data_IF_607399786167
#
_entry.id   IF_607399786167
#
_cell.length_a   1.000
_cell.length_b   1.000
_cell.length_c   1.000
_cell.angle_alpha   90.00
_cell.angle_beta   90.00
_cell.angle_gamma   90.00
#
_symmetry.space_group_name_H-M   'P 1'
#
loop_
_entity.id
_entity.type
_entity.pdbx_description
1 polymer ?
#
# COMPACT_ATOMS: atom_id res chain seq x y z
N UNK A 1 43.16 -38.86 31.05
CA UNK A 1 42.11 -39.81 30.81
C UNK A 1 41.13 -39.70 30.51
N UNK A 2 40.59 -40.35 29.16
CA UNK A 2 39.94 -40.19 27.95
C UNK A 2 38.76 -38.84 27.62
N UNK A 3 39.05 -38.46 26.29
CA UNK A 3 38.38 -37.82 25.31
C UNK A 3 37.06 -38.26 25.09
N UNK A 4 36.03 -37.85 24.44
CA UNK A 4 35.19 -37.73 23.73
C UNK A 4 34.38 -36.81 23.26
N UNK A 5 34.80 -37.16 21.75
CA UNK A 5 34.46 -36.08 20.50
C UNK A 5 32.97 -36.28 20.42
N UNK A 6 32.54 -35.12 20.15
CA UNK A 6 31.25 -35.18 19.90
C UNK A 6 30.69 -34.47 18.62
N UNK A 7 30.26 -35.72 17.49
CA UNK A 7 30.47 -35.64 15.74
C UNK A 7 29.76 -33.98 15.40
N UNK A 8 29.72 -33.81 14.05
CA UNK A 8 29.34 -32.39 14.18
C UNK A 8 28.63 -33.47 12.21
N UNK A 9 27.18 -33.01 12.47
CA UNK A 9 25.85 -33.57 11.55
C UNK A 9 26.13 -32.53 10.03
N UNK A 10 26.48 -32.81 8.98
CA UNK A 10 26.71 -32.22 7.86
C UNK A 10 25.45 -32.17 7.31
N UNK A 11 24.18 -31.21 7.35
CA UNK A 11 23.49 -31.70 6.37
C UNK A 11 23.28 -30.92 5.02
N UNK A 12 23.07 -32.21 3.98
CA UNK A 12 23.61 -32.16 2.05
C UNK A 12 22.44 -31.15 1.64
N UNK A 13 22.94 -30.70 1.41
CA UNK A 13 21.68 -29.52 0.07
C UNK A 13 21.52 -30.28 -1.15
N UNK A 14 20.04 -31.27 -1.78
CA UNK A 14 19.84 -31.36 -2.98
C UNK A 14 18.80 -30.28 -3.59
N UNK A 15 20.53 -29.95 -4.60
CA UNK A 15 19.17 -29.65 -5.72
C UNK A 15 18.86 -30.47 -6.61
N UNK A 16 17.57 -30.19 -7.05
CA UNK A 16 16.69 -30.94 -8.03
C UNK A 16 16.97 -29.87 -9.54
N UNK A 17 17.80 -30.74 -10.04
CA UNK A 17 17.56 -29.98 -11.43
C UNK A 17 16.32 -30.44 -12.36
N UNK A 18 15.61 -29.66 -13.13
CA UNK A 18 14.67 -29.90 -13.87
C UNK A 18 15.03 -30.30 -15.36
N UNK A 19 14.54 -31.34 -16.48
CA UNK A 19 14.84 -31.36 -18.00
C UNK A 19 13.84 -30.36 -18.49
N UNK A 20 14.69 -29.69 -19.53
CA UNK A 20 13.96 -29.41 -20.70
C UNK A 20 13.91 -30.13 -21.66
N UNK A 21 12.78 -30.21 -22.58
CA UNK A 21 12.33 -30.79 -23.54
C UNK A 21 11.90 -30.16 -24.88
N UNK A 22 12.30 -29.65 -25.77
CA UNK A 22 12.06 -28.66 -26.39
C UNK A 22 10.90 -29.94 -27.74
N UNK A 23 9.87 -28.74 -28.87
CA UNK A 23 10.34 -29.15 -30.17
C UNK A 23 9.19 -29.60 -30.67
N UNK A 24 8.49 -29.01 -31.65
CA UNK A 24 7.65 -29.84 -32.43
C UNK A 24 6.50 -29.01 -33.42
N UNK A 25 7.12 -28.69 -34.06
CA UNK A 25 5.92 -27.32 -35.42
C UNK A 25 5.08 -28.49 -36.19
N UNK A 26 4.15 -27.73 -36.17
CA UNK A 26 3.37 -27.92 -38.35
C UNK A 26 1.57 -27.36 -37.47
N UNK A 27 1.76 -26.08 -38.22
CA UNK A 27 1.49 -25.86 -39.79
C UNK A 27 0.08 -26.18 -40.58
N UNK A 28 -0.43 -24.83 -40.76
CA UNK A 28 -1.61 -25.55 -41.74
C UNK A 28 -2.86 -24.27 -41.61
N UNK A 29 -2.47 -23.46 -42.61
CA UNK A 29 -3.77 -22.67 -43.32
C UNK A 29 -4.94 -22.51 -43.37
N UNK A 30 -5.67 -21.55 -43.19
CA UNK A 30 -6.50 -20.59 -44.40
C UNK A 30 -7.57 -20.48 -44.35
N UNK A 31 -8.36 -19.61 -44.37
CA UNK A 31 -9.56 -18.97 -44.54
C UNK A 31 -10.04 -17.43 -44.60
N UNK A 32 -10.04 -16.89 -45.55
CA UNK A 32 -10.91 -15.46 -45.34
C UNK A 32 -12.04 -15.53 -46.12
N UNK A 33 -12.98 -14.32 -45.42
CA UNK A 33 -14.14 -13.51 -46.60
C UNK A 33 -14.70 -12.93 -45.53
N UNK A 34 -14.83 -11.46 -46.08
CA UNK A 34 -15.08 -10.77 -46.30
C UNK A 34 -16.80 -10.21 -46.03
N UNK A 35 -16.86 -8.83 -45.89
CA UNK A 35 -17.87 -7.72 -45.64
C UNK A 35 -18.99 -8.04 -45.89
N UNK A 36 -19.87 -7.27 -45.37
CA UNK A 36 -21.00 -6.47 -46.14
C UNK A 36 -21.82 -5.49 -45.08
N UNK A 37 -21.57 -4.48 -45.77
CA UNK A 37 -21.83 -2.53 -45.16
C UNK A 37 -23.81 -3.05 -45.16
N UNK A 38 -24.01 -2.19 -44.79
CA UNK A 38 -25.61 -1.95 -45.40
C UNK A 38 -26.18 -0.58 -44.64
N UNK A 39 -26.15 0.36 -44.75
CA UNK A 39 -26.73 2.05 -44.18
C UNK A 39 -28.27 2.18 -44.17
N UNK A 40 -28.46 3.14 -43.24
CA UNK A 40 -29.64 3.63 -43.36
C UNK A 40 -30.39 4.38 -41.88
N UNK A 41 -30.02 6.14 -41.86
CA UNK A 41 -30.94 6.96 -42.69
C UNK A 41 -31.87 7.38 -41.66
N UNK A 42 -31.82 8.41 -40.73
CA UNK A 42 -33.07 9.58 -40.46
C UNK A 42 -33.80 9.76 -39.86
N UNK A 43 -34.32 10.50 -39.36
CA UNK A 43 -35.48 11.10 -38.57
C UNK A 43 -35.41 12.07 -37.58
N UNK A 44 -35.80 13.73 -38.03
CA UNK A 44 -36.15 14.87 -37.50
C UNK A 44 -37.22 15.00 -36.77
N UNK A 45 -36.51 15.77 -35.45
CA UNK A 45 -37.99 16.14 -35.40
C UNK A 45 -38.42 16.57 -34.18
N UNK A 46 -38.76 18.02 -33.32
CA UNK A 46 -39.79 18.28 -32.40
C UNK A 46 -39.12 19.27 -31.10
N UNK A 47 -39.19 20.39 -31.31
CA UNK A 47 -39.41 21.21 -30.19
C UNK A 47 -39.84 21.45 -29.57
N UNK A 48 -39.67 21.57 -28.17
CA UNK A 48 -40.68 21.93 -26.83
C UNK A 48 -40.20 22.44 -25.77
N UNK A 49 -39.97 23.90 -25.75
CA UNK A 49 -39.60 24.56 -24.30
C UNK A 49 -40.90 24.70 -23.31
N UNK A 50 -40.62 24.90 -21.80
CA UNK A 50 -41.13 25.24 -20.83
C UNK A 50 -40.78 25.41 -19.43
N UNK A 51 -40.51 26.74 -19.12
CA UNK A 51 -39.73 27.63 -18.46
C UNK A 51 -40.68 27.19 -16.97
N UNK A 52 -39.93 26.72 -15.51
CA UNK A 52 -40.48 27.28 -14.24
C UNK A 52 -39.47 27.00 -13.63
N UNK A 53 -39.80 28.32 -12.83
CA UNK A 53 -38.68 28.29 -12.06
C UNK A 53 -39.66 28.14 -10.62
N UNK A 54 -38.24 27.09 -9.96
CA UNK A 54 -38.79 26.76 -8.75
C UNK A 54 -37.13 26.69 -8.12
N UNK A 55 -37.71 27.31 -6.37
CA UNK A 55 -36.78 27.75 -5.41
C UNK A 55 -35.26 26.74 -5.25
N UNK A 56 -34.46 27.05 -5.26
CA UNK A 56 -32.87 26.24 -4.87
C UNK A 56 -33.21 26.27 -3.21
N UNK A 57 -33.58 25.25 -1.95
CA UNK A 57 -32.76 25.08 -0.94
C UNK A 57 -31.57 24.72 -0.77
N UNK A 58 -30.84 25.25 -0.35
CA UNK A 58 -29.50 24.70 -0.19
C UNK A 58 -29.84 23.89 1.28
N UNK A 59 -29.17 22.33 0.90
CA UNK A 59 -28.88 21.79 1.73
C UNK A 59 -27.53 21.25 2.04
N UNK A 60 -27.34 22.15 2.74
CA UNK A 60 -25.26 22.08 2.61
C UNK A 60 -25.24 20.45 4.10
N UNK A 61 -24.69 19.78 3.13
CA UNK A 61 -24.35 18.00 3.41
C UNK A 61 -22.78 18.59 3.88
N UNK A 62 -22.58 18.50 5.53
CA UNK A 62 -21.70 18.46 5.82
C UNK A 62 -20.89 16.79 5.60
N UNK A 63 -19.80 17.06 4.65
CA UNK A 63 -19.13 15.50 4.42
C UNK A 63 -17.92 15.37 5.60
N UNK A 64 -18.29 14.24 6.53
CA UNK A 64 -17.34 14.06 7.34
C UNK A 64 -16.22 12.85 6.17
N UNK A 65 -15.20 13.83 6.15
CA UNK A 65 -13.74 13.62 5.06
C UNK A 65 -13.29 12.32 5.98
N UNK A 66 -13.22 10.58 5.12
CA UNK A 66 -12.09 9.30 5.96
C UNK A 66 -11.27 10.08 5.67
N UNK A 67 -10.04 9.86 6.35
CA UNK A 67 -8.87 9.64 5.82
C UNK A 67 -8.20 8.41 6.29
N UNK A 68 -7.86 7.60 5.30
CA UNK A 68 -6.99 6.50 5.02
C UNK A 68 -5.75 7.30 4.40
N UNK A 69 -4.39 7.49 5.52
CA UNK A 69 -3.21 8.17 4.97
C UNK A 69 -3.86 9.51 4.72
N UNK A 70 -3.40 10.02 5.48
CA UNK A 70 -3.95 11.85 6.04
C UNK A 70 -3.00 12.75 4.88
N UNK A 71 -4.12 12.71 3.63
CA UNK A 71 -3.81 13.55 2.79
C UNK A 71 -4.47 14.94 3.37
N UNK A 72 -3.16 15.82 3.96
CA UNK A 72 -3.74 16.95 4.55
C UNK A 72 -3.40 18.18 3.37
N UNK A 73 -4.65 18.99 3.68
CA UNK A 73 -4.86 19.81 3.13
C UNK A 73 -4.49 20.95 4.54
N UNK A 74 -3.36 21.36 4.07
CA UNK A 74 -2.99 22.22 4.59
C UNK A 74 -3.30 23.00 6.22
N UNK A 75 -2.50 22.58 7.39
CA UNK A 75 -1.72 23.39 8.24
C UNK A 75 -2.88 23.32 9.62
N UNK A 76 -3.21 22.45 9.83
CA UNK A 76 -3.26 22.63 11.44
C UNK A 76 -2.60 21.25 11.85
N UNK A 77 -2.28 21.20 13.23
CA UNK A 77 -1.70 20.28 13.92
C UNK A 77 -2.55 19.04 14.13
N UNK A 78 -2.48 17.80 13.96
CA UNK A 78 -3.08 16.53 14.16
C UNK A 78 -3.97 16.75 15.06
N UNK A 79 -5.24 16.20 15.43
CA UNK A 79 -5.94 16.07 16.72
C UNK A 79 -5.93 15.10 17.32
N UNK A 80 -6.06 14.64 18.55
CA UNK A 80 -5.89 13.25 19.42
C UNK A 80 -4.65 13.09 19.87
N UNK A 81 -4.60 12.06 20.29
CA UNK A 81 -3.91 11.11 21.06
C UNK A 81 -2.60 9.95 20.04
N UNK A 82 -1.90 10.12 19.54
CA UNK A 82 -0.84 9.20 18.73
C UNK A 82 -1.00 8.10 19.15
N UNK A 83 -1.39 6.95 18.46
CA UNK A 83 -0.95 5.55 18.33
C UNK A 83 -0.32 4.78 17.37
N UNK A 84 0.34 4.16 17.61
CA UNK A 84 1.05 3.36 16.72
C UNK A 84 0.94 1.91 16.99
N UNK A 85 0.60 0.91 15.78
CA UNK A 85 0.08 -0.12 15.60
C UNK A 85 1.31 -0.49 15.03
N UNK A 86 1.71 -1.76 15.28
CA UNK A 86 2.53 -2.60 14.91
C UNK A 86 2.30 -3.76 14.48
N UNK A 87 2.13 -4.61 13.41
CA UNK A 87 2.13 -5.56 12.05
C UNK A 87 3.17 -6.47 12.19
N UNK A 88 3.30 -7.93 11.66
CA UNK A 88 4.37 -8.69 11.29
C UNK A 88 4.14 -9.72 11.29
N UNK A 89 5.18 -11.03 10.62
CA UNK A 89 5.72 -12.31 10.98
C UNK A 89 5.16 -12.60 12.07
N UNK A 90 3.76 -13.22 12.46
CA UNK A 90 3.96 -14.10 13.76
C UNK A 90 1.92 -13.47 13.76
N UNK A 91 1.72 -13.48 15.16
CA UNK A 91 0.12 -13.77 15.17
C UNK A 91 -0.37 -12.49 15.93
N UNK A 92 0.88 -11.27 15.97
CA UNK A 92 0.07 -10.28 17.23
C UNK A 92 0.40 -8.59 16.50
N UNK A 93 -0.74 -8.05 16.78
CA UNK A 93 -0.60 -6.63 16.46
C UNK A 93 -0.26 -5.75 17.70
N UNK A 94 0.73 -5.15 18.26
CA UNK A 94 1.77 -4.40 19.07
C UNK A 94 0.59 -3.39 19.05
N UNK A 95 0.63 -2.36 19.86
CA UNK A 95 0.36 -0.47 20.11
C UNK A 95 1.23 0.00 21.40
N UNK A 96 1.04 0.51 20.58
CA UNK A 96 2.22 2.14 21.46
C UNK A 96 1.56 2.95 21.92
N UNK A 97 1.36 4.02 22.73
CA UNK A 97 1.42 5.61 22.71
C UNK A 97 2.93 5.76 22.19
N UNK A 98 2.56 7.22 21.06
CA UNK A 98 3.80 8.07 20.74
C UNK A 98 3.66 9.27 21.61
N UNK A 99 4.81 9.73 21.64
CA UNK A 99 5.19 10.86 22.05
C UNK A 99 6.10 11.59 21.33
N UNK A 100 5.31 12.74 20.74
CA UNK A 100 5.55 13.27 19.56
C UNK A 100 6.91 14.08 19.88
N UNK A 101 6.88 14.88 20.88
CA UNK A 101 8.09 15.63 21.72
C UNK A 101 9.48 15.08 21.40
N UNK A 102 9.72 13.81 22.04
CA UNK A 102 10.61 12.91 22.08
C UNK A 102 10.89 11.68 20.92
N UNK A 103 9.87 11.29 20.27
CA UNK A 103 9.83 10.14 19.56
C UNK A 103 9.69 8.71 19.77
N UNK A 104 9.58 8.68 21.33
CA UNK A 104 9.00 7.60 22.58
C UNK A 104 8.00 6.90 21.92
N UNK A 105 7.98 5.43 22.36
CA UNK A 105 7.04 4.31 22.30
C UNK A 105 6.96 3.89 23.52
N UNK A 106 5.62 3.98 23.96
CA UNK A 106 5.44 3.51 25.47
C UNK A 106 4.31 2.53 24.72
N UNK A 107 4.47 0.86 25.24
CA UNK A 107 3.69 -0.79 25.81
C UNK A 107 1.60 0.13 25.96
N UNK A 108 1.18 -0.07 25.06
CA UNK A 108 -0.06 0.02 25.06
C UNK A 108 -0.63 -1.60 25.60
N UNK A 109 -1.08 -2.08 26.54
CA UNK A 109 -1.75 -3.41 27.13
C UNK A 109 -0.90 -4.68 26.32
N UNK A 110 -0.89 -5.50 26.54
CA UNK A 110 -0.40 -6.50 25.58
C UNK A 110 -0.81 -6.98 24.21
N UNK A 111 0.08 -7.46 23.36
CA UNK A 111 0.06 -7.52 22.49
C UNK A 111 -1.30 -8.55 21.72
N UNK A 112 -2.28 -7.79 20.77
CA UNK A 112 -3.59 -8.42 20.51
C UNK A 112 -3.51 -9.19 19.08
N UNK A 113 -3.75 -10.88 19.58
CA UNK A 113 -3.55 -12.03 18.78
C UNK A 113 -4.72 -11.54 17.23
N UNK A 114 -4.27 -11.12 16.62
CA UNK A 114 -4.47 -10.73 14.97
C UNK A 114 -4.18 -12.11 13.46
N UNK A 115 -4.20 -13.19 14.42
CA UNK A 115 -4.41 -14.36 13.86
C UNK A 115 -2.80 -14.58 12.62
N UNK A 116 -2.81 -15.40 11.77
CA UNK A 116 -1.53 -15.41 11.77
C UNK A 116 -0.93 -14.56 10.33
N UNK A 117 0.29 -14.06 10.18
CA UNK A 117 0.84 -13.05 10.13
C UNK A 117 0.23 -12.04 9.65
N UNK A 118 -0.24 -10.67 10.50
CA UNK A 118 -1.04 -9.80 10.22
C UNK A 118 -0.14 -8.40 9.59
N UNK A 119 0.71 -8.82 8.46
CA UNK A 119 1.90 -8.21 8.36
C UNK A 119 1.33 -6.81 7.36
N UNK A 120 0.14 -6.44 7.13
CA UNK A 120 -0.13 -5.03 6.96
C UNK A 120 -1.57 -5.11 6.91
N UNK A 121 -1.43 -3.72 7.75
CA UNK A 121 -2.59 -3.18 8.46
C UNK A 121 -2.92 -1.79 7.45
N UNK A 122 -4.41 -1.47 8.00
CA UNK A 122 -5.36 -0.53 7.71
C UNK A 122 -6.35 0.30 8.91
N UNK A 123 -5.73 1.23 9.01
CA UNK A 123 -6.88 2.12 9.78
C UNK A 123 -7.87 3.43 9.78
N UNK A 124 -8.73 3.21 10.19
CA UNK A 124 -9.83 3.92 9.61
C UNK A 124 -10.34 4.57 10.89
N UNK A 125 -9.48 5.93 11.26
CA UNK A 125 -9.40 6.45 12.88
C UNK A 125 -10.94 7.03 12.98
N UNK A 126 -11.77 7.32 11.92
CA UNK A 126 -13.07 7.68 11.44
C UNK A 126 -14.31 6.86 11.56
N UNK A 127 -14.17 5.73 11.42
CA UNK A 127 -14.62 4.98 11.86
C UNK A 127 -14.16 3.78 13.19
N UNK A 128 -13.84 4.17 13.50
CA UNK A 128 -12.73 3.57 15.30
C UNK A 128 -12.52 1.91 14.67
N UNK A 129 -12.19 1.60 13.18
CA UNK A 129 -11.56 0.45 13.43
C UNK A 129 -10.26 0.02 12.60
N UNK A 130 -9.66 -1.15 12.75
CA UNK A 130 -8.74 -1.55 12.17
C UNK A 130 -9.20 -3.00 11.54
N UNK A 131 -7.98 -2.89 10.01
CA UNK A 131 -8.47 -4.06 9.42
C UNK A 131 -6.89 -4.37 9.46
N UNK A 132 -6.32 -5.76 8.98
CA UNK A 132 -5.11 -6.45 9.31
C UNK A 132 -5.41 -7.58 8.27
N UNK A 133 -4.19 -8.08 7.31
CA UNK A 133 -3.97 -9.15 6.25
C UNK A 133 -3.46 -10.35 7.41
N UNK A 134 -4.49 -11.48 7.26
CA UNK A 134 -3.39 -13.00 7.21
C UNK A 134 -3.05 -13.06 6.13
N UNK A 135 -1.15 -13.21 5.80
CA UNK A 135 -0.80 -13.56 4.83
C UNK A 135 -0.34 -14.60 4.66
N UNK A 136 -1.44 -15.61 4.67
CA UNK A 136 -1.61 -17.17 4.34
C UNK A 136 -1.23 -17.51 3.03
N UNK A 137 -1.12 -18.74 3.13
CA UNK A 137 -1.40 -19.72 1.54
C UNK A 137 -2.13 -20.67 1.74
N UNK A 138 -1.91 -21.21 0.40
CA UNK A 138 -2.85 -22.65 0.62
C UNK A 138 -4.67 -22.10 0.34
N UNK A 139 -5.11 -20.85 -0.15
CA UNK A 139 -6.73 -21.07 0.15
C UNK A 139 -6.99 -19.94 1.62
N UNK A 140 -6.18 -19.84 2.33
CA UNK A 140 -6.44 -19.35 3.36
C UNK A 140 -6.51 -17.85 3.58
N UNK A 141 -5.75 -17.21 2.95
CA UNK A 141 -5.83 -15.89 3.16
C UNK A 141 -7.01 -14.90 3.48
N UNK A 142 -6.53 -14.43 4.56
CA UNK A 142 -8.21 -13.63 5.05
C UNK A 142 -7.73 -11.97 5.91
N UNK A 143 -9.06 -11.66 5.90
CA UNK A 143 -8.60 -10.29 6.34
C UNK A 143 -9.35 -10.07 7.45
N UNK A 144 -9.09 -9.57 8.93
CA UNK A 144 -9.25 -9.21 10.20
C UNK A 144 -9.63 -7.92 10.43
N UNK A 145 -10.90 -7.68 10.71
CA UNK A 145 -11.27 -6.15 11.51
C UNK A 145 -11.05 -6.67 13.03
N UNK A 146 -10.98 -5.24 13.30
CA UNK A 146 -10.87 -4.66 14.79
C UNK A 146 -11.65 -3.42 15.13
N UNK A 147 -12.57 -3.78 16.21
CA UNK A 147 -13.02 -2.47 17.23
C UNK A 147 -11.40 -1.47 16.99
N UNK A 148 -11.54 -0.35 17.36
CA UNK A 148 -10.54 0.75 17.70
C UNK A 148 -10.89 1.57 19.00
N UNK A 149 -10.30 1.26 20.31
CA UNK A 149 -10.71 2.24 21.20
C UNK A 149 -9.86 3.58 21.46
N UNK A 150 -11.16 4.67 20.40
CA UNK A 150 -10.58 6.04 20.58
C UNK A 150 -9.91 6.52 21.65
N UNK A 151 -10.03 6.65 23.18
CA UNK A 151 -9.53 6.65 24.60
C UNK A 151 -7.75 6.08 24.53
N UNK A 152 -8.04 4.38 24.67
CA UNK A 152 -7.19 3.48 25.06
C UNK A 152 -6.02 3.47 23.80
N UNK A 153 -6.40 3.51 22.70
CA UNK A 153 -5.93 2.67 21.37
C UNK A 153 -5.99 1.43 21.43
N UNK A 154 -6.81 0.80 22.31
CA UNK A 154 -6.48 -1.11 22.59
C UNK A 154 -7.77 -1.51 21.47
N UNK A 155 -7.01 -2.58 20.88
CA UNK A 155 -8.06 -3.96 19.55
C UNK A 155 -8.73 -4.66 20.12
N UNK A 156 -9.98 -4.65 19.63
CA UNK A 156 -11.29 -5.61 20.14
C UNK A 156 -11.28 -6.12 18.59
N UNK A 157 -11.24 -7.85 18.67
CA UNK A 157 -11.44 -8.40 17.23
C UNK A 157 -12.95 -8.19 16.88
N UNK A 158 -13.23 -8.39 15.94
CA UNK A 158 -14.69 -7.68 14.99
C UNK A 158 -15.05 -9.06 14.06
N UNK A 159 -14.03 -9.23 13.43
CA UNK A 159 -14.69 -10.22 12.25
C UNK A 159 -13.35 -11.14 11.92
N UNK A 160 -13.27 -11.57 10.67
CA UNK A 160 -12.62 -12.21 9.54
C UNK A 160 -13.27 -12.85 8.91
N UNK A 161 -12.82 -12.62 7.78
CA UNK A 161 -13.47 -13.07 5.95
C UNK A 161 -11.89 -13.50 5.30
N UNK A 162 -12.43 -14.46 4.11
CA UNK A 162 -11.55 -14.58 3.27
C UNK A 162 -11.26 -13.57 2.03
N UNK A 163 -10.08 -13.72 2.18
CA UNK A 163 -9.76 -12.38 1.08
C UNK A 163 -9.53 -12.89 -0.24
N UNK A 164 -9.92 -13.99 -0.42
CA UNK A 164 -10.46 -14.51 -1.40
C UNK A 164 -9.01 -14.81 -2.82
N UNK A 165 -7.41 -14.99 -2.05
CA UNK A 165 -6.85 -15.30 -2.61
C UNK A 165 -5.64 -15.87 -1.66
N UNK A 166 -4.52 -16.08 -1.95
CA UNK A 166 -3.38 -16.31 -1.51
C UNK A 166 -2.54 -15.14 -0.95
N UNK A 167 -1.74 -15.45 0.20
CA UNK A 167 -0.58 -14.65 1.10
C UNK A 167 -1.38 -13.14 0.94
N UNK A 168 -2.52 -12.26 1.20
CA UNK A 168 -2.71 -11.03 1.12
C UNK A 168 -2.26 -10.16 1.37
N UNK A 169 -1.02 -9.31 0.82
CA UNK A 169 -0.16 -8.60 0.70
C UNK A 169 -0.28 -6.74 1.47
N UNK A 170 -1.40 -6.89 1.55
CA UNK A 170 -1.51 -5.16 1.45
C UNK A 170 -3.45 -4.97 1.41
N UNK A 171 -3.73 -4.22 2.43
CA UNK A 171 -5.29 -3.87 1.96
C UNK A 171 -5.57 -2.41 2.46
N UNK A 172 -6.40 -1.92 2.21
CA UNK A 172 -6.85 -0.52 2.52
C UNK A 172 -8.18 -0.32 2.33
N UNK A 173 -8.67 0.96 2.66
CA UNK A 173 -9.69 1.32 2.82
C UNK A 173 -10.53 2.49 1.79
N UNK A 174 -11.77 2.21 1.35
CA UNK A 174 -11.55 3.47 0.32
C UNK A 174 -12.32 4.93 1.24
N UNK A 175 -12.62 5.58 0.54
CA UNK A 175 -12.32 7.55 1.28
C UNK A 175 -13.52 7.23 2.15
N UNK A 176 -14.43 6.18 1.78
CA UNK A 176 -15.74 6.76 2.55
C UNK A 176 -15.81 5.70 4.13
N UNK A 177 -15.12 4.69 3.91
CA UNK A 177 -14.95 3.58 5.18
C UNK A 177 -16.01 2.63 4.28
N UNK A 178 -16.58 2.48 3.49
CA UNK A 178 -17.56 1.79 2.83
C UNK A 178 -17.24 -0.16 2.49
N UNK A 179 -15.78 0.00 2.33
CA UNK A 179 -15.00 -1.06 1.77
C UNK A 179 -13.62 -1.12 1.88
N UNK A 180 -12.96 -2.22 1.90
CA UNK A 180 -11.68 -2.49 2.33
C UNK A 180 -11.53 -3.24 1.06
N UNK A 181 -10.34 -3.18 0.19
CA UNK A 181 -9.58 -3.25 -0.94
C UNK A 181 -8.24 -4.28 -0.31
N UNK A 182 -8.29 -5.53 -1.17
CA UNK A 182 -7.29 -6.18 -0.81
C UNK A 182 -6.56 -6.63 -1.88
N UNK A 183 -5.44 -7.02 -1.57
CA UNK A 183 -4.11 -7.38 -2.66
C UNK A 183 -3.50 -8.66 -2.38
N UNK A 184 -4.07 -9.66 -2.97
CA UNK A 184 -3.51 -11.16 -3.10
C UNK A 184 -2.18 -11.46 -3.72
N UNK A 185 -0.97 -11.35 -2.87
CA UNK A 185 0.47 -11.31 -3.84
C UNK A 185 0.88 -12.55 -4.41
N UNK A 186 0.10 -13.72 -3.22
CA UNK A 186 0.40 -15.32 -3.69
C UNK A 186 -0.75 -15.81 -4.24
N UNK A 187 -2.01 -15.07 -4.99
CA UNK A 187 -2.62 -15.57 -6.04
C UNK A 187 -3.30 -14.77 -6.93
N UNK A 188 -2.25 -13.76 -6.92
CA UNK A 188 -2.78 -12.71 -8.13
C UNK A 188 -3.49 -12.71 -8.18
N UNK A 189 -4.35 -12.07 -7.15
CA UNK A 189 -5.86 -11.35 -7.57
C UNK A 189 -6.18 -10.28 -6.71
N UNK A 190 -7.44 -9.24 -6.69
CA UNK A 190 -7.52 -8.53 -6.50
C UNK A 190 -9.12 -8.59 -5.67
N UNK A 191 -9.41 -8.00 -4.36
CA UNK A 191 -10.76 -8.37 -4.09
C UNK A 191 -11.55 -7.28 -2.98
N UNK A 192 -13.00 -6.60 -3.19
CA UNK A 192 -13.22 -5.91 -2.31
C UNK A 192 -14.25 -6.34 -1.53
N UNK A 193 -14.21 -6.38 -0.21
CA UNK A 193 -14.67 -6.56 1.06
C UNK A 193 -15.76 -4.90 1.28
N UNK A 194 -17.14 -5.50 1.64
CA UNK A 194 -18.10 -4.27 1.91
C UNK A 194 -17.58 -3.84 3.34
N UNK A 195 -17.41 -2.73 4.29
CA UNK A 195 -17.44 -2.70 5.88
C UNK A 195 -19.05 -2.73 6.25
N UNK A 196 -19.40 -3.21 7.06
CA UNK A 196 -20.79 -3.23 7.48
C UNK A 196 -20.69 -2.20 9.13
N UNK A 197 -21.70 -1.69 9.59
CA UNK A 197 -21.54 -1.03 10.98
C UNK A 197 -20.63 -1.89 11.69
N UNK A 198 -19.72 -0.67 12.78
CA UNK A 198 -18.98 -1.03 14.03
C UNK A 198 -17.93 -2.29 13.36
N UNK A 199 -17.53 -1.93 12.05
CA UNK A 199 -16.21 -2.75 11.23
C UNK A 199 -16.30 -4.15 10.87
N UNK A 200 -17.36 -4.82 10.38
CA UNK A 200 -18.02 -6.09 10.29
C UNK A 200 -18.01 -6.11 8.85
N UNK A 201 -16.65 -6.95 8.64
CA UNK A 201 -16.34 -7.31 7.24
C UNK A 201 -17.54 -8.29 6.48
N UNK A 202 -18.00 -8.13 5.48
CA UNK A 202 -18.63 -9.17 4.46
C UNK A 202 -17.79 -9.94 3.71
N UNK A 203 -18.99 -10.98 3.01
CA UNK A 203 -17.32 -11.65 1.95
C UNK A 203 -17.92 -10.36 0.63
N UNK A 204 -16.43 -10.58 0.01
CA UNK A 204 -16.55 -10.24 -1.23
C UNK A 204 -17.40 -10.06 -2.45
N UNK A 205 -17.40 -9.03 -2.33
CA UNK A 205 -18.57 -8.36 -3.47
C UNK A 205 -17.76 -8.30 -4.93
N UNK A 206 -16.56 -8.18 -5.04
CA UNK A 206 -15.69 -8.33 -6.26
C UNK A 206 -14.55 -9.21 -5.88
N UNK A 207 -14.16 -9.61 -7.61
CA UNK A 207 -12.98 -10.30 -7.34
C UNK A 207 -12.05 -9.97 -8.93
N UNK A 208 -11.15 -9.73 -8.63
CA UNK A 208 -10.41 -9.38 -10.20
C UNK A 208 -9.14 -10.43 -10.34
N UNK A 209 -8.89 -11.42 -11.21
CA UNK A 209 -7.49 -12.02 -11.22
C UNK A 209 -6.76 -11.43 -12.47
N UNK A 210 -5.70 -11.20 -11.87
CA UNK A 210 -4.52 -10.63 -13.00
C UNK A 210 -3.69 -11.31 -13.65
N UNK A 211 -3.91 -12.41 -13.60
CA UNK A 211 -3.22 -13.37 -14.22
C UNK A 211 -2.28 -14.73 -13.18
N UNK A 212 -3.28 -14.98 -12.05
CA UNK A 212 -3.02 -16.02 -10.84
C UNK A 212 -1.32 -15.66 -10.56
N UNK A 213 -0.85 -16.71 -9.57
CA UNK A 213 0.38 -16.40 -8.59
C UNK A 213 1.47 -15.71 -9.21
N UNK A 214 1.67 -15.23 -10.31
CA UNK A 214 3.02 -15.03 -11.45
C UNK A 214 2.53 -13.43 -11.29
N UNK A 215 1.37 -12.66 -10.93
CA UNK A 215 1.19 -11.28 -11.21
C UNK A 215 1.72 -10.47 -10.20
N UNK A 216 1.59 -11.42 -8.72
CA UNK A 216 2.31 -10.64 -7.18
C UNK A 216 1.35 -9.06 -7.36
N UNK A 217 -0.01 -8.89 -7.38
CA UNK A 217 -0.57 -7.86 -6.74
C UNK A 217 -0.37 -7.40 -5.64
N UNK A 218 0.77 -5.94 -5.63
CA UNK A 218 1.62 -5.80 -3.96
C UNK A 218 0.79 -4.72 -3.21
N UNK A 219 0.28 -4.02 -3.86
CA UNK A 219 -0.75 -3.30 -3.45
C UNK A 219 -2.23 -3.07 -3.84
N UNK A 220 -3.51 -2.31 -3.24
CA UNK A 220 -4.46 -1.90 -4.15
C UNK A 220 -4.87 -0.48 -3.16
N UNK A 221 -5.20 0.47 -3.60
CA UNK A 221 -5.43 2.11 -2.71
C UNK A 221 -6.24 2.62 -3.86
N UNK A 222 -7.58 3.50 -3.55
CA UNK A 222 -8.26 4.38 -4.20
C UNK A 222 -7.43 6.02 -4.53
N UNK A 223 -7.74 6.38 -5.04
CA UNK A 223 -7.40 7.50 -5.93
C UNK A 223 -7.78 8.60 -4.67
N UNK A 224 -7.13 10.02 -4.67
CA UNK A 224 -7.63 10.84 -3.84
C UNK A 224 -8.87 11.48 -3.87
N UNK A 225 -9.51 11.14 -5.02
CA UNK A 225 -10.73 11.76 -5.58
C UNK A 225 -11.90 10.08 -5.11
N UNK A 226 -11.60 8.78 -4.62
CA UNK A 226 -11.90 7.57 -4.37
C UNK A 226 -12.78 7.51 -6.31
N UNK A 227 -12.54 7.61 -7.23
CA UNK A 227 -13.21 7.35 -8.23
C UNK A 227 -12.55 6.28 -8.92
N UNK A 228 -11.21 6.03 -8.54
CA UNK A 228 -10.18 5.13 -9.34
C UNK A 228 -9.54 4.55 -8.34
N UNK A 229 -9.28 3.02 -8.60
CA UNK A 229 -8.18 2.01 -7.87
C UNK A 229 -6.92 1.73 -8.58
N UNK A 230 -5.43 1.37 -8.56
CA UNK A 230 -4.38 1.02 -8.42
C UNK A 230 -3.93 0.37 -7.79
N UNK A 231 -3.76 -0.31 -8.37
CA UNK A 231 -2.81 -1.93 -8.34
C UNK A 231 -1.41 -2.02 -8.98
N UNK A 232 -0.01 -2.12 -8.25
CA UNK A 232 0.82 -2.55 -8.43
C UNK A 232 1.32 -4.08 -8.63
N UNK A 233 1.55 -4.62 -9.67
CA UNK A 233 1.55 -6.13 -10.21
C UNK A 233 2.99 -6.31 -10.22
N UNK A 234 3.97 -6.82 -9.34
CA UNK A 234 5.42 -6.98 -9.05
C UNK A 234 5.69 -7.32 -10.17
N UNK A 235 5.02 -8.82 -10.30
CA UNK A 235 5.38 -10.26 -11.20
C UNK A 235 5.42 -9.54 -12.86
N UNK A 236 4.21 -8.81 -13.03
CA UNK A 236 4.06 -8.36 -14.51
C UNK A 236 4.45 -6.98 -14.68
N UNK A 237 5.21 -6.28 -13.86
CA UNK A 237 6.26 -5.26 -14.39
C UNK A 237 4.63 -3.77 -14.97
N UNK A 238 2.91 -4.01 -14.02
CA UNK A 238 3.00 -3.22 -14.26
C UNK A 238 1.80 -2.75 -13.18
N UNK A 239 0.90 -1.35 -13.28
CA UNK A 239 0.14 -1.27 -12.46
C UNK A 239 -1.22 -1.26 -13.35
N UNK A 240 -1.92 -1.68 -12.60
CA UNK A 240 -3.45 -1.76 -13.35
C UNK A 240 -4.21 -0.22 -12.76
N UNK A 241 -4.99 -0.41 -13.74
CA UNK A 241 -6.13 0.88 -12.72
C UNK A 241 -7.33 0.76 -13.44
N UNK A 242 -8.07 0.64 -12.07
CA UNK A 242 -9.42 0.64 -12.86
C UNK A 242 -10.95 1.74 -12.40
N UNK A 243 -11.41 2.05 -12.58
CA UNK A 243 -12.39 2.67 -12.35
C UNK A 243 -12.82 2.30 -11.20
N UNK A 244 -13.43 2.92 -9.92
CA UNK A 244 -13.91 2.23 -8.51
C UNK A 244 -15.14 3.17 -8.61
N UNK A 245 -16.72 2.43 -8.29
CA UNK A 245 -17.95 2.74 -7.79
C UNK A 245 -17.82 2.56 -6.20
N UNK A 246 -17.52 3.71 -5.78
CA UNK A 246 -17.71 4.13 -4.15
C UNK A 246 -19.12 3.90 -3.65
N UNK A 247 -20.25 3.64 -4.37
CA UNK A 247 -21.41 3.35 -3.49
C UNK A 247 -22.06 2.12 -3.84
N UNK A 248 -20.58 1.16 -4.67
CA UNK A 248 -21.11 -0.48 -5.11
C UNK A 248 -19.79 -1.24 -4.49
N UNK A 249 -19.15 -0.84 -4.50
CA UNK A 249 -17.34 -1.25 -4.22
C UNK A 249 -16.84 -2.14 -5.35
N UNK A 250 -17.38 -1.70 -6.81
CA UNK A 250 -17.27 -2.49 -8.20
C UNK A 250 -16.22 -1.88 -8.70
N UNK A 251 -15.34 -2.94 -9.31
CA UNK A 251 -14.04 -2.31 -10.03
C UNK A 251 -14.18 -2.39 -11.45
N UNK A 252 -14.07 -1.21 -12.18
CA UNK A 252 -14.04 -1.83 -13.91
C UNK A 252 -12.63 -1.70 -14.47
N UNK A 253 -12.75 -2.64 -15.16
CA UNK A 253 -10.78 -2.13 -15.55
C UNK A 253 -10.95 -0.97 -16.63
N UNK A 254 -9.76 -0.06 -16.58
CA UNK A 254 -9.89 1.10 -17.11
C UNK A 254 -8.45 1.09 -18.25
N UNK A 255 -7.40 1.07 -17.41
CA UNK A 255 -5.75 1.26 -18.43
C UNK A 255 -5.05 0.40 -17.20
N UNK A 256 -3.22 0.34 -18.06
CA UNK A 256 -2.72 0.07 -16.79
C UNK A 256 -1.36 1.15 -17.57
N UNK A 257 -0.68 1.24 -16.52
CA UNK A 257 0.71 1.32 -16.67
C UNK A 257 1.87 0.60 -16.94
N UNK A 258 2.56 0.13 -17.79
CA UNK A 258 3.81 -0.46 -18.01
C UNK A 258 4.73 0.27 -17.54
N UNK A 259 5.73 -0.50 -16.70
CA UNK A 259 7.23 0.07 -15.96
C UNK A 259 8.23 -0.75 -17.14
N UNK A 260 9.46 -0.32 -16.74
CA UNK A 260 10.57 -0.93 -17.51
C UNK A 260 10.66 -3.07 -16.84
N UNK A 261 10.81 -3.66 -18.13
CA UNK A 261 10.61 -4.96 -17.55
C UNK A 261 11.87 -5.03 -16.45
N UNK A 262 11.66 -6.49 -15.84
CA UNK A 262 11.77 -6.93 -14.54
C UNK A 262 12.16 -5.55 -12.84
N UNK A 263 11.12 -4.59 -13.26
CA UNK A 263 11.51 -3.30 -11.97
C UNK A 263 11.09 -3.91 -11.07
N UNK A 264 9.53 -4.65 -11.17
CA UNK A 264 8.40 -4.79 -10.16
C UNK A 264 8.15 -4.09 -9.48
N UNK A 265 6.76 -3.37 -9.50
CA UNK A 265 6.20 -2.27 -9.21
C UNK A 265 5.20 -2.62 -7.93
N UNK A 266 5.46 -1.61 -6.35
CA UNK A 266 5.06 -2.43 -5.83
C UNK A 266 4.53 -0.95 -4.87
N UNK A 267 4.30 -0.35 -4.48
CA UNK A 267 4.11 0.30 -3.96
C UNK A 267 3.87 1.89 -4.13
N UNK A 268 3.12 2.42 -4.68
CA UNK A 268 2.29 3.45 -4.87
C UNK A 268 1.84 4.71 -4.21
N UNK A 269 2.24 5.77 -3.69
CA UNK A 269 1.77 6.84 -3.18
C UNK A 269 1.82 7.48 -3.83
N UNK A 270 0.15 9.30 -3.68
CA UNK A 270 -0.08 9.78 -4.10
C UNK A 270 0.47 11.65 -3.66
N UNK A 271 0.88 12.69 -4.09
CA UNK A 271 1.33 13.98 -3.55
C UNK A 271 -0.02 14.10 -3.06
N UNK A 272 -0.23 14.52 -1.77
CA UNK A 272 -1.18 15.21 -1.20
C UNK A 272 -1.44 17.04 -1.62
N UNK A 273 -0.46 17.41 -2.41
CA UNK A 273 -0.58 18.81 -2.75
C UNK A 273 -0.46 18.95 -4.06
N UNK A 274 -0.09 18.16 -5.46
CA UNK A 274 0.12 18.30 -6.46
C UNK A 274 -0.58 17.08 -7.69
N UNK A 275 -1.02 17.00 -8.40
CA UNK A 275 -1.36 16.08 -9.22
C UNK A 275 -0.13 15.12 -9.66
N UNK A 276 0.53 13.97 -8.80
CA UNK A 276 1.56 13.34 -8.95
C UNK A 276 1.28 12.47 -8.11
N UNK A 277 1.82 11.01 -8.36
CA UNK A 277 2.12 10.10 -7.85
C UNK A 277 3.17 9.91 -7.60
N UNK A 278 3.88 8.26 -6.87
CA UNK A 278 5.65 8.10 -6.46
C UNK A 278 5.39 6.98 -6.73
N UNK A 279 5.64 5.62 -7.46
CA UNK A 279 5.66 4.46 -7.47
C UNK A 279 7.32 4.00 -6.96
N UNK A 280 7.41 3.02 -6.17
CA UNK A 280 8.68 2.28 -5.77
C UNK A 280 8.58 0.67 -6.63
N UNK A 281 9.72 0.60 -7.00
CA UNK A 281 10.10 -0.87 -7.79
C UNK A 281 10.87 -2.01 -6.97
N UNK A 282 10.55 -3.20 -6.78
CA UNK A 282 11.07 -3.57 -5.72
C UNK A 282 12.41 -4.33 -6.36
N UNK A 283 12.22 -4.72 -7.84
CA UNK A 283 13.51 -5.95 -7.94
C UNK A 283 14.75 -4.87 -8.88
N UNK A 284 14.37 -3.69 -8.89
CA UNK A 284 15.51 -2.87 -9.85
C UNK A 284 16.20 -1.63 -8.90
N UNK A 285 14.92 -1.24 -7.55
CA UNK A 285 15.36 -0.36 -6.78
C UNK A 285 15.67 1.02 -7.24
N UNK A 286 14.07 1.12 -7.50
CA UNK A 286 14.26 2.49 -8.52
C UNK A 286 12.55 3.01 -7.91
N UNK A 287 12.51 4.51 -8.50
CA UNK A 287 10.94 5.23 -7.85
C UNK A 287 10.58 5.57 -9.42
N UNK A 288 9.42 5.77 -9.92
CA UNK A 288 8.91 6.20 -10.79
C UNK A 288 8.04 7.32 -10.56
N UNK A 289 8.36 8.79 -10.91
CA UNK A 289 7.74 9.74 -10.48
C UNK A 289 6.65 9.77 -11.53
N UNK A 290 5.48 10.14 -11.59
CA UNK A 290 4.25 10.29 -12.43
C UNK A 290 3.10 11.40 -11.99
N UNK A 291 2.48 11.72 -13.39
CA UNK A 291 1.67 12.34 -13.56
C UNK A 291 0.40 11.55 -13.07
N UNK A 292 -0.59 12.05 -12.64
CA UNK A 292 -2.04 11.84 -12.05
C UNK A 292 -2.77 12.65 -13.05
N UNK A 293 -3.90 11.90 -13.72
CA UNK A 293 -4.77 12.64 -14.67
C UNK A 293 -6.29 12.12 -13.64
N UNK A 294 -7.03 12.96 -13.02
CA UNK A 294 -8.47 12.56 -12.08
C UNK A 294 -9.12 12.19 -12.88
N UNK A 295 -9.33 13.08 -13.58
CA UNK A 295 -10.22 12.76 -14.94
C UNK A 295 -10.49 11.55 -15.58
N UNK A 296 -9.18 11.02 -15.61
CA UNK A 296 -9.22 10.18 -16.80
C UNK A 296 -8.53 8.77 -15.31
N UNK A 297 -8.15 8.98 -14.36
CA UNK A 297 -8.09 7.66 -13.71
C UNK A 297 -6.55 7.47 -14.16
N UNK A 298 -5.72 8.21 -14.85
CA UNK A 298 -4.10 7.86 -15.40
C UNK A 298 -3.17 8.09 -14.82
N UNK A 299 -2.27 7.29 -14.94
CA UNK A 299 -0.79 7.47 -14.53
C UNK A 299 -0.04 7.86 -15.88
N UNK A 300 0.74 8.66 -15.97
CA UNK A 300 2.01 8.71 -17.34
C UNK A 300 3.12 8.96 -16.30
N UNK A 301 4.16 8.08 -16.52
CA UNK A 301 5.96 8.10 -16.15
C UNK A 301 6.50 9.41 -16.63
N UNK A 302 6.93 10.21 -15.82
CA UNK A 302 7.78 11.62 -16.08
C UNK A 302 8.89 11.57 -15.85
N UNK A 303 9.38 10.63 -14.80
CA UNK A 303 11.05 10.11 -14.57
C UNK A 303 11.08 8.72 -13.86
N UNK A 304 12.28 8.03 -14.22
CA UNK A 304 12.79 7.10 -12.95
C UNK A 304 13.88 7.65 -12.54
N UNK A 305 14.11 7.17 -11.45
CA UNK A 305 15.69 7.32 -10.50
C UNK A 305 15.79 6.41 -9.71
N UNK A 306 17.19 5.84 -9.19
CA UNK A 306 17.70 5.19 -8.62
C UNK A 306 17.25 5.59 -6.52
N UNK A 307 16.89 4.24 -6.04
CA UNK A 307 16.80 4.30 -4.78
C UNK A 307 17.72 4.37 -3.97
N UNK A 308 19.42 4.12 -4.63
CA UNK A 308 20.53 3.66 -4.39
C UNK A 308 21.40 4.34 -4.68
N UNK A 309 22.80 4.22 -3.53
CA UNK A 309 23.93 5.48 -4.00
C UNK A 309 24.41 5.14 -5.10
N UNK A 310 24.89 5.45 -5.61
CA UNK A 310 25.61 5.54 -6.53
C UNK A 310 27.27 4.55 -6.30
N UNK A 311 27.42 3.35 -7.29
CA UNK A 311 28.43 2.38 -6.62
C UNK A 311 28.21 1.46 -5.70
N UNK A 312 27.05 1.22 -4.96
CA UNK A 312 26.53 0.52 -4.54
C UNK A 312 26.03 -0.67 -5.28
N UNK A 313 26.79 -2.42 -4.72
CA UNK A 313 26.81 -3.52 -5.76
C UNK A 313 26.22 -4.66 -5.08
N UNK A 314 25.68 -4.43 -3.63
CA UNK A 314 25.26 -5.60 -2.70
C UNK A 314 23.79 -5.91 -3.31
N UNK A 315 23.34 -6.78 -2.82
CA UNK A 315 21.80 -6.82 -2.76
C UNK A 315 21.04 -6.51 -2.47
N UNK A 316 19.62 -5.30 -3.02
CA UNK A 316 18.93 -4.61 -2.88
C UNK A 316 17.42 -4.93 -3.44
N UNK A 317 16.64 -4.71 -2.19
CA UNK A 317 14.86 -5.00 -3.25
C UNK A 317 14.08 -3.59 -2.43
N UNK A 318 13.44 -2.53 -3.14
CA UNK A 318 12.42 -1.40 -2.78
C UNK A 318 11.50 -1.70 -2.09
N UNK A 319 11.10 -0.87 -1.09
CA UNK A 319 9.73 -1.76 -0.29
C UNK A 319 8.64 -0.92 -0.20
N UNK A 320 9.10 0.46 0.68
CA UNK A 320 7.74 1.17 1.10
C UNK A 320 8.42 2.60 0.30
N UNK A 321 7.23 3.43 -0.18
CA UNK A 321 7.16 4.47 -0.29
C UNK A 321 6.52 5.61 0.80
N UNK A 322 6.32 7.09 0.76
CA UNK A 322 5.73 7.84 1.03
C UNK A 322 6.08 8.97 0.89
N UNK A 323 5.06 9.72 0.63
CA UNK A 323 5.07 11.40 0.10
C UNK A 323 5.32 12.44 1.50
N UNK A 324 5.53 13.28 2.08
CA UNK A 324 5.71 13.70 3.24
C UNK A 324 4.02 14.75 3.16
N UNK A 325 3.58 14.84 3.98
CA UNK A 325 1.99 15.68 4.57
C UNK A 325 2.58 17.09 3.49
N UNK A 326 4.11 17.44 3.71
CA UNK A 326 3.76 18.68 3.03
C UNK A 326 4.17 18.88 1.59
N UNK A 327 3.93 17.56 1.25
CA UNK A 327 3.77 16.87 -0.73
C UNK A 327 5.56 17.64 -0.89
N UNK A 328 6.78 18.32 -0.55
CA UNK A 328 7.83 18.59 -0.34
C UNK A 328 8.91 17.28 -0.46
N UNK A 329 8.70 16.29 -0.20
CA UNK A 329 9.70 14.97 0.11
C UNK A 329 9.23 13.77 0.05
N UNK A 330 9.66 12.81 -0.41
CA UNK A 330 9.21 11.46 -1.16
C UNK A 330 10.62 10.78 -0.41
N UNK A 331 9.91 9.56 0.71
CA UNK A 331 10.71 8.60 1.27
C UNK A 331 10.33 7.46 0.36
N UNK A 332 11.75 6.64 0.71
CA UNK A 332 11.90 4.93 0.30
C UNK A 332 12.76 4.00 0.76
N UNK A 333 12.42 3.29 1.02
CA UNK A 333 12.87 2.40 1.57
C UNK A 333 13.66 0.86 1.13
N UNK A 334 14.94 0.76 1.36
CA UNK A 334 15.58 0.22 0.85
C UNK A 334 16.11 -1.34 1.70
N UNK A 335 16.02 -2.45 1.46
CA UNK A 335 16.38 -3.64 1.84
C UNK A 335 17.59 -4.27 1.61
N UNK A 336 18.44 -3.80 1.85
CA UNK A 336 19.75 -4.37 1.86
C UNK A 336 20.99 -3.42 2.11
N UNK A 337 20.62 -2.62 1.32
CA UNK A 337 21.05 -1.13 1.74
C UNK A 337 20.54 -0.88 3.43
N UNK A 338 19.99 -0.92 3.85
CA UNK A 338 19.16 -0.47 5.24
C UNK A 338 18.97 0.47 5.11
N UNK A 339 18.26 1.79 4.71
CA UNK A 339 18.39 3.26 4.61
C UNK A 339 16.83 3.56 4.24
N UNK A 340 16.78 4.90 4.57
CA UNK A 340 15.39 5.43 3.89
C UNK A 340 16.34 6.29 2.60
N UNK A 341 16.09 6.17 1.42
CA UNK A 341 16.59 7.20 0.35
C UNK A 341 15.37 8.64 0.62
N UNK A 342 15.74 9.66 0.56
CA UNK A 342 15.40 10.93 1.13
C UNK A 342 14.98 11.80 -0.56
N UNK A 343 14.36 12.31 -1.19
CA UNK A 343 14.38 12.84 -2.42
C UNK A 343 13.49 14.30 -2.29
N UNK A 344 13.83 15.26 -2.26
CA UNK A 344 13.53 16.50 -2.88
C UNK A 344 11.89 16.37 -4.26
N UNK A 345 10.89 17.23 -3.97
CA UNK A 345 10.10 17.09 -5.42
C UNK A 345 10.28 18.26 -6.29
N UNK A 346 10.42 18.64 -7.02
CA UNK A 346 10.40 19.64 -7.88
C UNK A 346 8.90 20.16 -8.16
N UNK A 347 8.47 21.55 -8.87
CA UNK A 347 7.37 21.72 -9.02
C UNK A 347 6.74 20.99 -10.78
N UNK A 348 7.51 20.50 -11.33
CA UNK A 348 7.18 19.55 -12.12
C UNK A 348 6.75 18.27 -11.82
N UNK A 349 7.06 17.73 -10.62
CA UNK A 349 6.68 16.45 -9.96
C UNK A 349 8.14 15.61 -10.09
N UNK A 350 9.10 15.74 -10.31
CA UNK A 350 10.59 15.65 -10.22
C UNK A 350 11.03 15.79 -9.02
N UNK A 351 11.36 14.07 -9.51
CA UNK A 351 12.84 13.78 -7.99
C UNK A 351 14.08 14.39 -7.93
N UNK A 352 14.99 15.04 -7.07
CA UNK A 352 15.96 14.98 -6.80
C UNK A 352 16.88 14.25 -5.15
N UNK A 353 17.57 13.44 -5.38
CA UNK A 353 18.18 12.49 -4.28
C UNK A 353 18.74 13.50 -2.93
N UNK A 354 18.24 13.93 -2.10
CA UNK A 354 18.54 14.62 -0.92
C UNK A 354 19.79 13.68 -0.52
N UNK A 355 19.58 12.48 0.18
CA UNK A 355 20.49 11.27 0.91
C UNK A 355 20.14 10.15 1.21
N UNK A 356 20.56 9.70 1.77
CA UNK A 356 20.40 8.20 2.46
C UNK A 356 20.53 8.81 3.88
N UNK A 357 19.54 7.87 4.53
CA UNK A 357 19.52 7.36 5.83
C UNK A 357 19.69 5.95 6.73
N UNK A 358 20.96 5.68 7.49
CA UNK A 358 20.28 4.09 8.09
C UNK A 358 19.47 4.08 8.81
N UNK A 359 18.68 3.06 8.78
CA UNK A 359 17.59 2.90 9.18
C UNK A 359 17.74 1.92 11.03
N UNK A 360 18.77 2.42 11.30
CA UNK A 360 19.20 1.73 12.74
C UNK A 360 18.69 0.32 13.13
N UNK A 361 19.20 -0.64 11.34
CA UNK A 361 18.20 -2.33 11.76
C UNK A 361 18.44 -2.70 10.11
N UNK A 362 17.67 -3.63 10.28
CA UNK A 362 17.99 -4.14 8.92
C UNK A 362 16.71 -4.96 8.31
N UNK A 363 16.64 -4.63 6.55
CA UNK A 363 15.56 -4.91 6.17
C UNK A 363 14.00 -4.13 6.39
N UNK A 364 13.65 -2.95 6.59
CA UNK A 364 12.92 -1.70 6.62
C UNK A 364 12.04 -1.77 5.38
N UNK A 365 10.87 -2.71 5.92
CA UNK A 365 9.95 -3.27 4.85
C UNK A 365 8.52 -2.51 5.09
N UNK A 366 8.57 -1.56 5.97
CA UNK A 366 7.79 -0.55 5.79
C UNK A 366 7.70 0.54 6.68
N UNK A 367 7.38 1.87 6.66
CA UNK A 367 8.06 3.05 7.18
C UNK A 367 6.66 4.11 7.10
N UNK A 368 6.26 4.87 8.19
CA UNK A 368 5.48 6.01 8.13
C UNK A 368 6.04 7.38 8.68
N UNK A 369 5.42 8.07 8.03
CA UNK A 369 5.68 9.76 8.09
C UNK A 369 4.15 9.96 9.54
N UNK A 370 4.52 10.49 10.20
CA UNK A 370 3.10 10.92 10.95
C UNK A 370 2.62 11.88 10.37
N UNK A 371 1.25 12.34 10.57
CA UNK A 371 0.36 13.08 10.26
C UNK A 371 1.42 14.88 10.16
N UNK A 372 1.98 15.01 11.50
CA UNK A 372 2.44 16.53 11.39
C UNK A 372 3.60 16.38 10.38
N UNK A 373 3.98 15.38 10.21
CA UNK A 373 5.76 15.37 8.95
C UNK A 373 6.77 15.88 9.96
N UNK A 374 6.69 15.52 11.41
CA UNK A 374 8.06 15.79 12.42
C UNK A 374 8.31 14.10 12.80
N UNK A 375 8.04 13.62 12.19
CA UNK A 375 8.42 12.01 12.78
C UNK A 375 8.51 11.01 11.33
N UNK A 376 9.25 10.40 11.27
CA UNK A 376 9.29 8.69 10.51
C UNK A 376 9.80 7.89 11.39
N UNK A 377 8.84 6.94 11.33
CA UNK A 377 8.76 5.55 12.03
C UNK A 377 9.56 4.02 11.26
N UNK A 378 10.38 3.50 11.53
CA UNK A 378 10.38 2.33 10.85
C UNK A 378 10.45 0.97 11.30
N UNK A 379 9.88 0.07 10.26
CA UNK A 379 9.71 -1.48 10.99
C UNK A 379 11.03 -2.28 10.25
N UNK A 380 11.77 -2.98 11.31
CA UNK A 380 13.13 -3.35 10.61
C UNK A 380 12.46 -4.54 10.68
N UNK A 381 12.60 -5.21 9.74
CA UNK A 381 12.11 -6.56 9.66
C UNK A 381 12.74 -7.94 10.31
N UNK A 382 14.26 -7.91 9.81
CA UNK A 382 15.19 -8.77 10.11
C UNK A 382 16.05 -8.35 11.76
N UNK A 383 15.76 -6.81 12.09
CA UNK A 383 16.14 -6.38 13.40
C UNK A 383 15.63 -6.73 14.22
N UNK A 384 13.90 -6.83 14.00
CA UNK A 384 13.16 -6.81 15.47
C UNK A 384 12.92 -5.57 16.00
N UNK A 385 12.94 -4.62 15.04
CA UNK A 385 12.83 -3.13 15.72
C UNK A 385 11.81 -2.53 15.21
N UNK A 386 11.05 -1.36 15.72
CA UNK A 386 10.74 -0.22 15.19
C UNK A 386 11.44 1.14 16.07
N UNK A 387 12.40 1.71 15.11
CA UNK A 387 13.36 2.94 15.15
C UNK A 387 12.19 4.00 14.62
N UNK A 388 12.45 5.54 15.38
CA UNK A 388 12.19 6.49 15.25
C UNK A 388 12.51 7.44 15.17
N UNK A 389 12.89 8.93 13.66
CA UNK A 389 13.46 9.28 13.27
C UNK A 389 12.87 10.92 13.04
N UNK A 390 13.67 11.78 13.73
CA UNK A 390 13.34 13.49 13.48
C UNK A 390 13.32 13.73 12.10
N UNK A 391 12.06 14.15 11.09
CA UNK A 391 12.37 14.99 9.70
C UNK A 391 12.44 16.38 10.35
N UNK A 392 13.97 16.98 9.34
CA UNK A 392 13.90 18.26 9.09
C UNK A 392 13.28 18.62 8.36
N UNK A 393 12.03 19.53 8.52
CA UNK A 393 10.87 20.00 7.02
C UNK A 393 11.47 21.03 6.49
N UNK A 394 12.58 21.66 6.40
CA UNK A 394 13.61 22.40 5.35
C UNK A 394 14.16 21.57 4.34
N UNK A 395 15.03 20.33 4.68
CA UNK A 395 15.80 19.99 3.99
C UNK A 395 15.33 18.21 3.69
N UNK A 396 14.32 17.66 4.58
CA UNK A 396 13.41 16.50 4.40
C UNK A 396 14.55 15.59 5.20
N UNK A 397 15.85 16.14 5.42
CA UNK A 397 16.30 15.09 5.79
C UNK A 397 16.14 14.41 7.53
N UNK A 398 16.13 13.26 7.69
CA UNK A 398 16.20 12.11 8.64
C UNK A 398 17.65 12.42 9.75
N UNK A 399 17.08 12.13 10.85
CA UNK A 399 17.97 12.00 12.29
C UNK A 399 17.14 11.13 13.41
N UNK A 400 18.33 10.36 13.63
CA UNK A 400 17.66 9.07 14.56
C UNK A 400 17.18 9.83 15.97
N UNK A 401 16.29 9.72 16.64
CA UNK A 401 15.75 10.31 18.07
C UNK A 401 16.48 9.09 19.12
N UNK A 402 17.09 7.87 18.58
CA UNK A 402 17.88 7.14 19.63
C UNK A 402 16.85 6.33 20.05
N UNK A 403 15.50 6.79 19.74
CA UNK A 403 14.48 5.91 20.16
C UNK A 403 14.25 4.39 19.66
N UNK A 404 13.75 3.25 20.50
CA UNK A 404 12.97 2.08 19.52
C UNK A 404 12.60 1.25 20.37
N UNK A 405 11.52 0.37 19.94
CA UNK A 405 11.34 -0.71 20.69
C UNK A 405 11.68 -2.19 19.98
N UNK A 406 11.47 -3.10 20.52
CA UNK A 406 11.79 -4.77 20.18
C UNK A 406 10.12 -5.30 19.59
N UNK A 407 9.63 -5.27 18.15
CA UNK A 407 8.85 -6.21 17.92
C UNK A 407 9.41 -7.13 16.66
N UNK A 408 8.97 -8.42 16.93
CA UNK A 408 9.34 -9.72 16.18
C UNK A 408 9.01 -9.61 15.06
N UNK A 409 9.96 -9.41 14.03
CA UNK A 409 9.91 -9.52 12.47
C UNK A 409 8.60 -8.55 11.69
N UNK A 410 8.75 -7.39 12.42
CA UNK A 410 8.45 -6.37 12.18
C UNK A 410 7.45 -5.80 10.95
N UNK A 411 6.95 -5.84 10.37
CA UNK A 411 6.86 -5.54 8.93
C UNK A 411 5.94 -4.51 8.33
N UNK A 412 5.33 -4.13 9.04
CA UNK A 412 4.34 -3.01 9.35
C UNK A 412 4.47 -1.82 10.43
N UNK A 413 4.64 -0.44 10.43
CA UNK A 413 4.14 0.43 11.09
C UNK A 413 2.97 1.57 11.11
N UNK A 414 2.14 2.14 11.51
CA UNK A 414 1.57 2.99 11.42
C UNK A 414 1.36 3.42 12.64
N UNK A 415 0.89 4.93 12.31
CA UNK A 415 0.51 5.97 13.45
C UNK A 415 -0.87 6.66 12.96
N UNK A 416 -1.91 7.11 13.95
CA UNK A 416 -2.62 7.16 13.75
C UNK A 416 -3.17 8.26 15.00
N UNK A 417 -3.86 9.24 14.60
CA UNK A 417 -4.42 10.22 15.83
C UNK A 417 -5.59 10.10 16.49
N UNK A 418 -5.94 9.74 17.49
CA UNK A 418 -7.68 9.49 17.93
C UNK A 418 -8.22 10.67 18.78
N UNK A 419 -9.21 10.85 18.35
CA UNK A 419 -10.02 11.71 19.42
C UNK A 419 -10.91 10.98 20.08
N UNK A 420 -10.83 11.28 21.15
CA UNK A 420 -11.53 10.49 22.18
C UNK A 420 -13.21 10.69 22.06
#
# INVERSE_FOLDING_TARGET
MQSSLGTVSLAALLLAAVPACGGGDSGGVGGSSSATSSDGSSGVGGSGGASGSGGATSVTSTAAGATTSASGTGGGAPQGEPFVYVGGYGNQIHVFHLDVGDGSLTPVGSPVDAGTNPSFLAVDPAHHTLFAVNEDGGGKGSVASFHLDSTTGMLSFVSRVSSKGDGPAHVSTDKTGGFALVANYGGGTVAVLPIGPGGVLGQAIDVHDHGGGNANPHQIITSPGNDFAFVPNKGLNTVTQYAFNASTGKLTSASKLDVAGGAGPRHLDFSPTSPHAYLINENDSTLSALTYDAAAGKLTSIQTISTLPSGFNGNNSGAEIQVAPSGKFVYASNRGHDSIAVFSVAPDGKLALVGHQPVMGQTPRHFQVEASGELLLVANQNSNNVVTFRIDAATGTLTPTGKSVTVQSATYVGVVYLVP
#
